data_IF_301157747649
#
_entry.id   IF_301157747649
#
_cell.length_a   1.000
_cell.length_b   1.000
_cell.length_c   1.000
_cell.angle_alpha   90.00
_cell.angle_beta   90.00
_cell.angle_gamma   90.00
#
_symmetry.space_group_name_H-M   'P 1'
#
loop_
_entity.id
_entity.type
_entity.pdbx_description
1 polymer ?
#
# COMPACT_ATOMS: atom_id res chain seq x y z
N UNK A 1 -45.38 -67.02 20.68
CA UNK A 1 -43.35 -66.77 20.33
C UNK A 1 -42.57 -65.85 20.74
N UNK A 2 -41.98 -65.94 21.89
CA UNK A 2 -41.66 -64.45 21.78
C UNK A 2 -40.42 -64.80 22.19
N UNK A 3 -39.71 -63.73 20.94
CA UNK A 3 -38.29 -63.82 20.93
C UNK A 3 -37.71 -62.40 21.88
N UNK A 4 -36.39 -62.63 22.85
CA UNK A 4 -36.09 -61.31 23.21
C UNK A 4 -34.90 -60.62 22.52
N UNK A 5 -35.39 -59.38 22.76
CA UNK A 5 -34.26 -58.70 22.12
C UNK A 5 -32.55 -58.54 23.10
N UNK A 6 -31.69 -59.17 22.47
CA UNK A 6 -30.50 -58.74 23.30
C UNK A 6 -30.15 -57.22 23.38
N UNK A 7 -29.77 -56.59 24.21
CA UNK A 7 -29.16 -55.25 24.51
C UNK A 7 -26.92 -55.38 24.14
N UNK A 8 -26.61 -55.34 23.80
CA UNK A 8 -24.82 -55.23 23.67
C UNK A 8 -25.05 -53.76 24.67
N UNK A 9 -24.22 -53.91 26.01
CA UNK A 9 -23.66 -53.32 26.72
C UNK A 9 -22.48 -52.45 25.79
N UNK A 10 -22.25 -51.45 25.41
CA UNK A 10 -21.57 -50.42 25.80
C UNK A 10 -20.49 -50.48 26.40
N UNK A 11 -19.24 -50.94 26.36
CA UNK A 11 -17.63 -50.67 26.80
C UNK A 11 -17.28 -49.44 26.55
N UNK A 12 -17.25 -48.42 27.52
CA UNK A 12 -16.51 -47.20 27.47
C UNK A 12 -15.37 -47.57 28.18
N UNK A 13 -13.97 -47.35 27.53
CA UNK A 13 -12.77 -47.03 28.21
C UNK A 13 -12.25 -46.04 28.97
N UNK A 14 -12.63 -45.56 30.42
CA UNK A 14 -12.17 -44.86 31.31
C UNK A 14 -10.46 -44.59 31.07
N UNK A 15 -10.65 -43.17 30.15
CA UNK A 15 -9.48 -42.80 29.91
C UNK A 15 -8.89 -41.40 30.94
N UNK A 16 -8.24 -41.77 31.24
CA UNK A 16 -7.11 -41.11 32.79
C UNK A 16 -6.41 -39.59 31.83
N UNK A 17 -6.97 -38.54 32.06
CA UNK A 17 -6.63 -37.14 31.82
C UNK A 17 -5.46 -37.04 32.86
N UNK A 18 -4.41 -37.24 33.47
CA UNK A 18 -3.20 -36.94 33.36
C UNK A 18 -2.00 -37.07 33.17
N UNK A 19 -1.76 -36.49 31.97
CA UNK A 19 -0.57 -36.68 31.63
C UNK A 19 -0.32 -35.38 30.43
N UNK A 20 -0.14 -34.31 30.43
CA UNK A 20 0.81 -32.97 29.34
C UNK A 20 0.52 -31.54 29.70
N UNK A 21 1.32 -31.55 31.00
CA UNK A 21 1.75 -30.02 31.35
C UNK A 21 2.87 -29.80 30.98
N UNK A 22 3.59 -29.53 29.64
CA UNK A 22 4.57 -29.04 29.23
C UNK A 22 4.40 -27.27 29.52
N UNK A 23 5.02 -26.70 30.58
CA UNK A 23 5.12 -25.37 30.66
C UNK A 23 6.34 -25.22 29.44
N UNK A 24 5.76 -24.14 28.62
CA UNK A 24 6.87 -23.75 27.74
C UNK A 24 6.69 -22.07 28.84
N UNK A 25 7.47 -21.66 29.48
CA UNK A 25 7.69 -20.32 29.50
C UNK A 25 8.44 -19.73 28.26
N UNK A 26 7.54 -19.21 27.78
CA UNK A 26 8.26 -18.07 26.15
C UNK A 26 8.53 -16.51 27.37
N UNK A 27 9.24 -16.24 26.40
CA UNK A 27 9.81 -14.68 27.19
C UNK A 27 8.56 -13.69 26.43
N UNK A 28 8.08 -12.70 27.73
CA UNK A 28 7.40 -11.91 27.45
C UNK A 28 7.43 -11.07 25.93
N UNK A 29 6.51 -11.04 25.15
CA UNK A 29 6.55 -10.71 23.75
C UNK A 29 6.40 -8.74 24.20
N UNK A 30 7.55 -8.36 23.56
CA UNK A 30 7.70 -7.06 22.94
C UNK A 30 6.64 -6.59 22.60
N UNK A 31 5.47 -5.87 23.15
CA UNK A 31 4.59 -4.84 22.36
C UNK A 31 5.08 -4.45 21.23
N UNK A 32 4.30 -4.32 20.17
CA UNK A 32 4.86 -4.15 18.85
C UNK A 32 4.07 -2.53 18.83
N UNK A 33 5.35 -1.40 19.28
CA UNK A 33 4.89 0.04 19.43
C UNK A 33 4.23 0.40 18.22
N UNK A 34 3.38 2.09 18.37
CA UNK A 34 2.61 1.90 17.23
C UNK A 34 3.31 2.12 15.65
N UNK A 35 3.42 1.45 15.11
CA UNK A 35 3.65 1.57 13.79
C UNK A 35 3.54 2.65 12.61
N UNK A 36 4.98 3.62 12.40
CA UNK A 36 4.68 5.07 12.09
C UNK A 36 4.60 4.93 10.24
N UNK A 37 3.48 5.32 10.02
CA UNK A 37 3.07 5.11 8.64
C UNK A 37 4.58 6.15 8.22
N UNK A 38 5.05 5.61 6.87
CA UNK A 38 5.90 6.20 5.73
C UNK A 38 5.33 7.57 5.18
N UNK A 39 6.31 8.39 6.24
CA UNK A 39 5.87 9.90 6.23
C UNK A 39 6.66 10.45 4.65
N UNK A 40 6.40 10.96 3.91
CA UNK A 40 6.92 11.86 2.62
C UNK A 40 7.86 12.79 3.64
N UNK A 41 9.20 12.70 3.38
CA UNK A 41 9.98 13.45 3.37
C UNK A 41 10.04 14.48 2.18
N UNK A 42 9.06 15.84 2.68
CA UNK A 42 9.51 16.65 1.58
C UNK A 42 11.18 17.45 1.87
N UNK A 43 11.63 16.93 0.42
CA UNK A 43 12.75 18.31 0.55
C UNK A 43 12.34 19.60 0.26
N UNK A 44 12.39 20.13 1.48
CA UNK A 44 12.56 21.81 1.33
C UNK A 44 13.79 22.26 1.12
N UNK A 45 14.27 22.23 -0.54
CA UNK A 45 15.40 23.08 -0.63
C UNK A 45 15.21 24.69 -1.09
N UNK A 46 15.78 25.41 0.38
CA UNK A 46 16.08 26.32 0.49
C UNK A 46 17.53 26.70 -0.24
N UNK A 47 17.63 27.00 -1.13
CA UNK A 47 18.62 27.48 -1.33
C UNK A 47 18.85 29.17 -2.06
N UNK A 48 19.37 29.65 -0.49
CA UNK A 48 19.60 31.03 -0.37
C UNK A 48 21.15 30.98 -1.11
N UNK A 49 20.78 32.33 -2.00
CA UNK A 49 21.77 32.77 -2.98
C UNK A 49 22.03 33.92 -2.53
N UNK A 50 22.77 34.53 -1.94
CA UNK A 50 23.65 35.97 -1.60
C UNK A 50 24.46 36.47 -2.46
N UNK A 51 23.61 37.70 -3.29
CA UNK A 51 24.09 38.83 -4.17
C UNK A 51 24.79 39.38 -3.93
N UNK A 52 26.39 39.27 -4.31
CA UNK A 52 26.91 40.44 -4.05
C UNK A 52 27.34 41.52 -5.60
N UNK A 53 27.00 42.42 -5.68
CA UNK A 53 27.03 43.75 -7.20
C UNK A 53 28.41 43.70 -7.34
N UNK A 54 28.94 44.10 -8.55
CA UNK A 54 29.88 44.62 -8.66
C UNK A 54 29.74 45.67 -10.16
N UNK A 55 29.40 46.67 -10.40
CA UNK A 55 29.28 47.70 -11.25
C UNK A 55 30.68 47.80 -12.65
N UNK A 56 29.87 47.76 -13.99
CA UNK A 56 31.51 48.64 -14.78
C UNK A 56 30.78 48.44 -16.32
N UNK A 57 30.82 49.74 -16.28
CA UNK A 57 29.89 50.39 -17.48
C UNK A 57 30.74 49.63 -19.47
N UNK A 58 30.27 50.04 -20.04
CA UNK A 58 30.49 49.84 -21.28
C UNK A 58 29.76 50.13 -22.11
N UNK A 59 29.90 51.51 -23.53
CA UNK A 59 29.07 51.65 -24.01
C UNK A 59 29.58 51.33 -25.37
N UNK A 60 28.35 50.74 -26.59
CA UNK A 60 28.82 49.67 -27.89
C UNK A 60 27.16 50.23 -28.31
N UNK A 61 27.25 50.40 -29.60
CA UNK A 61 26.11 50.32 -30.75
C UNK A 61 26.17 49.12 -31.50
N UNK A 62 25.13 49.03 -32.01
CA UNK A 62 24.75 47.44 -32.70
C UNK A 62 23.61 46.58 -33.04
N UNK A 63 22.87 47.63 -34.00
CA UNK A 63 21.49 47.39 -34.45
C UNK A 63 21.67 45.73 -35.26
N UNK A 64 20.93 44.86 -34.66
CA UNK A 64 20.75 43.86 -36.16
C UNK A 64 19.55 42.97 -35.13
N UNK A 65 18.22 43.03 -35.60
CA UNK A 65 17.33 42.47 -35.09
C UNK A 65 17.38 40.49 -34.70
N UNK A 66 17.43 40.47 -33.48
CA UNK A 66 16.91 38.92 -33.13
C UNK A 66 16.13 38.05 -32.98
N UNK A 67 15.37 37.87 -33.80
CA UNK A 67 13.96 36.64 -33.00
C UNK A 67 14.22 36.43 -31.92
N UNK A 68 13.51 36.98 -30.59
CA UNK A 68 13.23 36.23 -29.58
C UNK A 68 12.75 34.82 -29.68
N UNK A 69 13.95 33.68 -29.42
CA UNK A 69 13.57 32.48 -28.94
C UNK A 69 13.11 32.89 -27.65
N UNK A 70 11.51 32.98 -27.57
CA UNK A 70 11.38 31.90 -26.33
C UNK A 70 11.13 30.78 -26.39
N UNK A 71 12.41 30.55 -25.22
CA UNK A 71 12.89 29.43 -24.62
C UNK A 71 11.51 28.20 -24.53
N UNK A 72 11.43 27.34 -25.38
CA UNK A 72 9.93 26.35 -25.60
C UNK A 72 10.84 25.90 -24.14
N UNK A 73 10.40 26.11 -22.30
CA UNK A 73 10.75 25.11 -21.81
C UNK A 73 9.44 23.86 -21.92
N UNK A 74 9.16 23.72 -22.72
CA UNK A 74 8.67 22.12 -22.96
C UNK A 74 9.50 20.86 -22.37
N UNK A 75 9.41 21.13 -21.00
CA UNK A 75 10.18 20.19 -20.13
C UNK A 75 9.82 18.74 -20.58
N UNK A 76 10.56 18.04 -21.34
CA UNK A 76 10.14 16.71 -21.94
C UNK A 76 9.44 15.97 -20.69
N UNK A 77 8.12 15.33 -21.41
CA UNK A 77 6.90 14.86 -20.90
C UNK A 77 7.61 13.61 -21.63
N UNK A 78 8.27 13.67 -22.61
CA UNK A 78 8.64 12.67 -23.59
C UNK A 78 8.97 10.65 -23.28
N UNK A 79 9.64 11.17 -22.66
CA UNK A 79 10.41 9.70 -21.79
C UNK A 79 9.49 8.98 -20.95
N UNK A 80 8.17 9.40 -20.95
CA UNK A 80 7.72 8.43 -19.80
C UNK A 80 6.89 7.52 -20.85
N UNK A 81 7.22 6.50 -20.08
CA UNK A 81 6.34 5.14 -21.23
C UNK A 81 4.62 5.79 -20.65
N UNK A 82 3.60 5.90 -21.89
CA UNK A 82 2.40 5.68 -21.57
C UNK A 82 1.92 4.60 -20.65
N UNK A 83 0.68 5.39 -19.87
CA UNK A 83 0.18 4.70 -19.15
C UNK A 83 -0.98 3.49 -19.70
N UNK A 84 -0.39 2.56 -19.73
CA UNK A 84 -0.95 1.05 -20.14
C UNK A 84 -2.26 0.89 -19.87
N UNK A 85 -3.48 0.47 -20.49
CA UNK A 85 -4.82 0.24 -20.48
C UNK A 85 -5.12 -0.87 -18.92
N UNK A 86 -4.22 -1.62 -18.89
CA UNK A 86 -4.01 -2.70 -17.41
C UNK A 86 -3.84 -1.66 -16.15
N UNK A 87 -2.81 -1.06 -16.83
CA UNK A 87 -2.48 -0.44 -15.41
C UNK A 87 -3.54 1.08 -15.13
N UNK A 88 -4.18 1.96 -16.14
CA UNK A 88 -5.08 2.17 -15.73
C UNK A 88 -6.66 1.61 -14.80
N UNK A 89 -6.86 0.18 -15.93
CA UNK A 89 -8.16 -0.47 -14.69
C UNK A 89 -7.74 -0.81 -13.53
N UNK A 90 -6.43 -1.03 -13.50
CA UNK A 90 -5.63 -1.75 -11.81
C UNK A 90 -5.87 -0.53 -10.91
N UNK A 91 -5.98 1.27 -11.18
CA UNK A 91 -6.16 1.95 -10.95
C UNK A 91 -7.47 2.44 -10.35
N UNK A 92 -8.31 2.15 -11.13
CA UNK A 92 -9.81 2.08 -11.19
C UNK A 92 -10.47 1.39 -10.37
N UNK A 93 -10.00 0.25 -10.34
CA UNK A 93 -9.96 -0.97 -9.39
C UNK A 93 -9.33 -1.04 -7.87
N UNK A 94 -8.31 -0.18 -7.92
CA UNK A 94 -7.75 -0.05 -6.72
C UNK A 94 -8.83 1.26 -5.91
N UNK A 95 -9.27 2.03 -6.89
CA UNK A 95 -9.68 3.41 -6.19
C UNK A 95 -11.57 3.02 -5.35
N UNK A 96 -12.08 1.80 -6.72
CA UNK A 96 -13.14 1.18 -6.32
C UNK A 96 -13.14 0.66 -4.94
N UNK A 97 -12.07 -0.16 -4.60
CA UNK A 97 -11.28 -0.56 -3.26
C UNK A 97 -11.40 0.15 -2.53
N UNK A 98 -10.71 1.48 -2.07
CA UNK A 98 -11.08 2.23 -1.53
C UNK A 98 -12.42 3.05 -0.69
N UNK A 99 -13.49 3.42 -1.84
CA UNK A 99 -14.91 3.18 -1.57
C UNK A 99 -15.08 2.16 -0.75
N UNK A 100 -15.19 1.07 -1.23
CA UNK A 100 -15.58 -0.05 -0.68
C UNK A 100 -15.10 -0.32 0.66
N UNK A 101 -13.81 0.00 0.75
CA UNK A 101 -13.23 -0.05 2.13
C UNK A 101 -13.80 0.94 3.24
N UNK A 102 -14.01 1.99 2.81
CA UNK A 102 -14.77 3.44 3.37
C UNK A 102 -16.23 3.32 3.43
N UNK A 103 -16.86 2.47 3.27
CA UNK A 103 -18.45 1.85 3.29
C UNK A 103 -18.17 0.38 3.96
N UNK A 104 -17.37 -0.36 4.32
CA UNK A 104 -17.63 -1.70 4.81
C UNK A 104 -17.83 -0.90 6.73
N UNK A 105 -18.74 -1.92 7.28
CA UNK A 105 -18.79 -2.14 8.63
C UNK A 105 -18.35 -2.43 9.16
N UNK A 106 -17.48 -3.65 8.90
CA UNK A 106 -16.62 -4.48 9.95
C UNK A 106 -15.69 -3.99 10.01
N UNK A 107 -14.56 -3.88 10.48
CA UNK A 107 -13.10 -3.40 10.88
C UNK A 107 -12.34 -4.10 10.32
N UNK A 108 -12.66 -5.67 10.01
CA UNK A 108 -12.06 -6.73 9.30
C UNK A 108 -12.06 -6.17 7.78
N UNK A 109 -13.32 -6.14 7.67
CA UNK A 109 -13.51 -6.11 5.81
C UNK A 109 -13.29 -4.90 5.55
N UNK A 110 -13.08 -3.67 6.09
CA UNK A 110 -12.36 -2.69 6.07
C UNK A 110 -10.97 -2.79 5.49
N UNK A 111 -10.28 -3.35 6.32
CA UNK A 111 -8.95 -3.71 6.69
C UNK A 111 -8.63 -4.53 5.34
N UNK A 112 -9.12 -5.43 5.00
CA UNK A 112 -9.31 -6.62 4.07
C UNK A 112 -8.67 -5.62 2.37
N UNK A 113 -10.34 -4.85 2.03
CA UNK A 113 -10.46 -3.99 1.21
C UNK A 113 -9.31 -3.19 0.89
N UNK A 114 -9.15 -2.28 2.00
CA UNK A 114 -7.80 -1.10 1.73
C UNK A 114 -6.42 -1.95 1.33
N UNK A 115 -6.21 -3.29 2.70
CA UNK A 115 -5.10 -3.57 1.90
C UNK A 115 -5.42 -3.92 -0.05
N UNK A 116 -6.21 -4.84 -0.46
CA UNK A 116 -6.38 -5.26 -2.03
C UNK A 116 -6.36 -3.79 -2.83
N UNK A 117 -6.84 -2.65 -2.00
CA UNK A 117 -6.75 -1.49 -3.05
C UNK A 117 -5.44 -0.85 -2.92
N UNK A 118 -4.39 -0.94 -2.25
CA UNK A 118 -3.19 -0.83 -2.15
C UNK A 118 -2.17 -2.03 -3.20
N UNK A 119 -3.07 -3.05 -3.22
CA UNK A 119 -2.16 -4.26 -3.55
C UNK A 119 -2.74 -3.59 -5.28
N UNK A 120 -3.47 -3.39 -6.11
CA UNK A 120 -3.78 -3.26 -6.95
C UNK A 120 -3.33 -1.83 -7.22
N UNK A 121 -2.51 -0.80 -6.40
CA UNK A 121 -2.19 0.39 -6.92
C UNK A 121 -0.52 -0.30 -7.54
N UNK A 122 0.02 -0.79 -6.47
CA UNK A 122 1.14 -1.05 -6.67
C UNK A 122 1.12 -2.18 -7.96
N UNK A 123 0.54 -2.97 -8.68
CA UNK A 123 0.15 -3.94 -9.25
C UNK A 123 -0.15 -2.85 -10.75
N UNK A 124 -0.50 -2.00 -10.87
CA UNK A 124 -0.14 -1.05 -12.02
C UNK A 124 1.40 -0.22 -11.88
N UNK A 125 2.08 0.13 -11.02
CA UNK A 125 2.94 0.39 -11.33
C UNK A 125 3.86 -0.61 -12.12
N UNK A 126 3.87 -1.95 -11.43
CA UNK A 126 4.17 -3.38 -12.38
C UNK A 126 3.64 -3.46 -13.78
N UNK A 127 2.73 -3.27 -13.85
CA UNK A 127 2.32 -2.93 -15.67
C UNK A 127 2.75 -1.58 -16.23
N UNK A 128 3.41 -0.87 -15.88
CA UNK A 128 3.97 0.07 -16.64
C UNK A 128 5.16 -0.23 -16.68
N UNK A 129 6.06 -0.40 -15.21
CA UNK A 129 7.68 -0.28 -15.24
C UNK A 129 8.44 -1.61 -15.40
N UNK A 130 7.25 -2.92 -15.40
CA UNK A 130 7.30 -4.48 -14.91
C UNK A 130 7.83 -4.67 -16.07
N UNK A 131 9.28 -5.29 -16.59
CA UNK A 131 9.54 -6.40 -17.56
C UNK A 131 9.32 -7.66 -17.00
N UNK A 132 8.15 -8.24 -17.78
CA UNK A 132 8.02 -9.98 -17.82
C UNK A 132 8.91 -10.52 -17.77
N UNK A 133 9.54 -11.10 -16.66
CA UNK A 133 10.47 -12.18 -16.09
C UNK A 133 9.67 -13.34 -15.95
N UNK A 134 10.22 -13.81 -16.89
CA UNK A 134 9.61 -15.47 -16.88
C UNK A 134 10.36 -16.51 -16.37
N UNK A 135 11.44 -16.05 -15.58
CA UNK A 135 12.44 -16.91 -14.70
C UNK A 135 11.78 -16.45 -12.93
N UNK A 136 11.06 -17.76 -12.12
CA UNK A 136 11.00 -17.38 -11.00
C UNK A 136 9.56 -17.71 -10.40
N UNK A 137 8.92 -18.40 -9.35
CA UNK A 137 7.96 -18.68 -8.95
C UNK A 137 7.05 -17.26 -8.53
N UNK A 138 6.04 -18.24 -8.00
CA UNK A 138 5.02 -16.03 -7.70
C UNK A 138 5.40 -15.67 -6.85
N UNK A 139 5.81 -14.49 -7.05
CA UNK A 139 6.01 -13.13 -6.57
C UNK A 139 5.03 -12.36 -5.48
N UNK A 140 5.29 -11.90 -4.13
CA UNK A 140 4.36 -10.63 -4.23
C UNK A 140 4.61 -9.33 -5.08
N UNK A 141 3.31 -8.64 -5.29
CA UNK A 141 3.43 -7.14 -5.53
C UNK A 141 4.65 -6.32 -4.76
N UNK A 142 4.53 -6.76 -3.23
CA UNK A 142 5.73 -6.17 -2.48
C UNK A 142 6.99 -6.55 -2.54
N UNK A 143 7.04 -7.79 -3.02
CA UNK A 143 8.79 -8.07 -3.81
C UNK A 143 9.07 -7.76 -5.04
N UNK A 144 8.51 -7.35 -5.71
CA UNK A 144 8.94 -7.02 -7.22
C UNK A 144 9.00 -5.27 -6.87
N UNK A 145 7.76 -4.69 -6.31
CA UNK A 145 8.47 -2.93 -6.23
C UNK A 145 9.27 -2.59 -6.42
N UNK A 146 10.24 -2.34 -5.34
CA UNK A 146 11.57 -2.04 -4.92
C UNK A 146 12.61 -2.53 -6.33
N UNK A 147 12.29 -3.28 -7.27
CA UNK A 147 13.48 -3.60 -8.24
C UNK A 147 12.71 -2.56 -8.93
N UNK A 148 11.42 -2.13 -9.68
CA UNK A 148 10.72 -1.10 -10.14
C UNK A 148 10.53 -0.25 -10.15
N UNK A 149 10.63 0.26 -9.02
CA UNK A 149 10.04 1.65 -8.51
C UNK A 149 10.80 1.71 -7.37
N UNK A 150 12.09 2.40 -7.00
CA UNK A 150 12.66 2.10 -6.01
C UNK A 150 12.67 3.11 -5.00
N UNK A 151 11.87 4.16 -5.25
CA UNK A 151 11.02 5.19 -4.47
C UNK A 151 9.91 4.78 -3.52
N UNK A 152 9.31 3.61 -3.80
CA UNK A 152 8.05 2.94 -3.30
C UNK A 152 8.72 1.94 -2.31
N UNK A 153 9.68 2.08 -2.37
CA UNK A 153 10.62 0.65 -0.91
C UNK A 153 9.86 0.77 -0.14
N UNK A 154 10.10 1.84 1.04
CA UNK A 154 8.77 1.92 2.37
C UNK A 154 7.53 1.61 2.26
N UNK A 155 6.82 2.18 1.50
CA UNK A 155 5.54 1.66 1.00
C UNK A 155 5.56 0.07 0.80
N UNK A 156 6.54 -0.54 -0.40
CA UNK A 156 6.00 -2.29 -0.23
C UNK A 156 6.52 -2.53 1.13
N UNK A 157 7.22 -1.91 1.59
CA UNK A 157 7.96 -2.95 3.21
C UNK A 157 6.47 -2.72 4.22
N UNK A 158 5.91 -1.99 4.22
CA UNK A 158 4.74 -1.25 4.78
C UNK A 158 3.25 -2.38 4.70
N UNK A 159 3.23 -2.36 3.50
CA UNK A 159 2.64 -3.36 2.91
C UNK A 159 2.44 -4.57 3.11
N UNK A 160 3.74 -4.92 3.02
CA UNK A 160 4.81 -6.67 3.10
C UNK A 160 4.33 -6.94 4.51
N UNK A 161 4.02 -6.22 5.69
CA UNK A 161 3.98 -6.17 6.98
C UNK A 161 2.79 -6.23 7.39
N UNK A 162 1.98 -6.10 6.83
CA UNK A 162 0.79 -5.91 7.22
C UNK A 162 0.00 -7.36 6.27
N UNK A 163 0.38 -7.82 5.17
CA UNK A 163 -0.03 -9.07 5.25
C UNK A 163 -0.67 -10.23 5.65
N UNK A 164 -0.11 -10.25 6.67
CA UNK A 164 0.05 -11.41 7.29
C UNK A 164 -1.49 -11.01 8.30
N UNK A 165 -1.81 -9.78 9.28
CA UNK A 165 -2.88 -9.34 9.33
C UNK A 165 -4.34 -9.78 8.17
N UNK A 166 -4.16 -9.14 7.33
CA UNK A 166 -5.00 -9.29 6.48
C UNK A 166 -5.35 -10.71 6.22
N UNK A 167 -4.38 -11.81 5.99
CA UNK A 167 -4.59 -12.82 6.21
C UNK A 167 -5.50 -14.02 6.77
N UNK A 168 -4.90 -13.49 8.45
CA UNK A 168 -5.61 -13.62 9.33
C UNK A 168 -7.18 -13.14 9.47
N UNK A 169 -7.75 -12.02 9.08
CA UNK A 169 -8.96 -11.72 8.60
C UNK A 169 -9.80 -12.35 7.84
N UNK A 170 -8.80 -12.87 6.80
CA UNK A 170 -9.34 -13.82 5.49
C UNK A 170 -9.94 -15.15 6.21
N UNK A 171 -8.96 -15.75 7.46
CA UNK A 171 -8.93 -16.66 7.54
C UNK A 171 -10.39 -17.09 8.67
N UNK A 172 -11.13 -15.62 8.86
CA UNK A 172 -12.15 -15.77 9.57
C UNK A 172 -11.64 -14.99 11.11
N UNK A 173 -10.42 -14.51 11.41
CA UNK A 173 -10.29 -14.01 12.71
C UNK A 173 -9.90 -12.54 12.34
N UNK A 174 -11.50 -12.13 12.33
CA UNK A 174 -11.68 -10.12 11.94
C UNK A 174 -11.31 -9.63 12.94
N UNK A 175 -11.52 -10.27 14.90
CA UNK A 175 -11.31 -9.77 16.11
C UNK A 175 -9.98 -9.12 16.24
N UNK A 176 -8.86 -9.51 15.71
CA UNK A 176 -7.38 -9.05 15.79
C UNK A 176 -7.37 -7.58 15.08
N UNK A 177 -8.42 -7.06 14.07
CA UNK A 177 -8.16 -5.87 13.72
C UNK A 177 -9.31 -4.59 14.62
N UNK A 178 -8.69 -3.50 15.31
CA UNK A 178 -9.64 -2.69 15.80
C UNK A 178 -9.27 -1.79 14.44
N UNK A 179 -10.62 -0.59 15.12
CA UNK A 179 -11.10 0.26 14.46
C UNK A 179 -10.10 1.27 13.76
N UNK A 180 -9.21 1.34 14.46
CA UNK A 180 -7.59 2.54 14.08
C UNK A 180 -6.84 1.80 13.33
N UNK A 181 -6.74 0.79 13.37
CA UNK A 181 -6.13 -0.28 12.73
C UNK A 181 -6.77 -0.39 11.19
N UNK A 182 -7.55 -0.10 11.42
CA UNK A 182 -8.45 -0.25 9.54
C UNK A 182 -8.78 1.07 9.42
N UNK A 183 -8.77 2.31 9.63
CA UNK A 183 -8.90 3.68 9.71
C UNK A 183 -7.15 3.77 8.97
N UNK A 184 -6.35 4.03 9.97
CA UNK A 184 -4.68 4.07 9.60
C UNK A 184 -4.56 3.30 8.41
N UNK A 185 -4.92 2.55 8.27
CA UNK A 185 -4.35 1.03 6.76
C UNK A 185 -5.43 1.46 5.93
N UNK A 186 -6.66 1.75 5.87
CA UNK A 186 -7.03 3.04 4.84
C UNK A 186 -6.50 4.30 4.24
N UNK A 187 -6.79 5.26 5.26
CA UNK A 187 -6.09 5.95 5.22
C UNK A 187 -3.87 6.04 4.22
N UNK A 188 -3.20 4.97 4.88
CA UNK A 188 -2.21 4.77 3.71
C UNK A 188 -2.22 4.05 2.53
N UNK A 189 -3.24 3.38 2.20
CA UNK A 189 -3.92 2.82 1.36
C UNK A 189 -4.27 4.26 0.38
N UNK A 190 -4.98 5.33 0.75
CA UNK A 190 -5.57 6.08 -0.44
C UNK A 190 -3.96 6.78 -0.45
N UNK A 191 -2.92 7.29 0.51
CA UNK A 191 -2.14 8.13 0.25
C UNK A 191 -1.00 7.53 -0.28
N UNK A 192 -1.07 6.19 -0.53
CA UNK A 192 0.08 4.83 -1.20
C UNK A 192 -0.42 5.40 -2.58
N UNK A 193 -1.88 5.08 -2.93
CA UNK A 193 -2.48 5.42 -4.10
C UNK A 193 -2.60 6.45 -4.86
N UNK A 194 -2.31 7.89 -4.11
CA UNK A 194 -1.84 8.90 -4.80
C UNK A 194 -0.84 9.24 -4.92
N UNK A 195 0.16 8.33 -4.27
CA UNK A 195 1.61 8.48 -4.72
C UNK A 195 1.96 7.96 -6.12
N UNK A 196 1.26 6.52 -5.61
CA UNK A 196 1.37 5.97 -7.48
C UNK A 196 0.54 6.48 -8.49
N UNK A 197 -0.44 7.60 -7.98
CA UNK A 197 -1.06 8.27 -9.85
C UNK A 197 0.07 9.70 -10.30
N UNK A 198 0.79 9.84 -8.56
CA UNK A 198 1.93 10.71 -9.29
C UNK A 198 3.12 10.51 -10.08
N UNK A 199 3.39 9.29 -9.32
CA UNK A 199 4.46 8.48 -9.94
C UNK A 199 4.22 8.20 -10.99
N UNK A 200 3.11 7.97 -11.87
CA UNK A 200 3.05 7.41 -13.04
C UNK A 200 2.79 8.77 -14.01
N UNK A 201 2.83 10.11 -13.33
CA UNK A 201 2.00 10.95 -13.78
C UNK A 201 0.52 11.87 -13.94
N UNK A 202 -0.31 11.21 -13.34
CA UNK A 202 -1.96 11.16 -13.31
C UNK A 202 -1.85 12.35 -12.72
N UNK A 203 -3.12 12.90 -12.85
CA UNK A 203 -3.17 13.79 -11.39
C UNK A 203 -4.05 13.31 -10.49
N UNK A 204 -3.65 14.26 -9.53
CA UNK A 204 -4.56 13.84 -8.22
C UNK A 204 -6.02 13.79 -7.72
N UNK A 205 -6.29 13.07 -7.73
CA UNK A 205 -8.15 13.42 -7.47
C UNK A 205 -8.46 12.50 -5.90
N UNK A 206 -8.98 13.45 -4.83
CA UNK A 206 -8.98 12.45 -3.50
C UNK A 206 -10.03 11.42 -3.75
N UNK A 207 -10.03 10.46 -3.11
CA UNK A 207 -11.09 9.39 -3.05
C UNK A 207 -11.66 9.03 -1.63
N UNK A 208 -11.17 9.97 -0.60
CA UNK A 208 -12.29 9.54 0.68
C UNK A 208 -12.24 10.62 1.34
N UNK A 209 -13.89 10.75 2.40
CA UNK A 209 -13.94 12.12 2.58
C UNK A 209 -13.54 12.16 3.78
N UNK A 210 -13.06 13.52 4.25
CA UNK A 210 -12.07 13.89 5.70
C UNK A 210 -12.38 13.43 6.91
N UNK A 211 -13.75 13.05 7.41
CA UNK A 211 -13.86 12.13 7.80
C UNK A 211 -14.46 10.62 7.48
N UNK A 212 -14.24 9.39 8.21
CA UNK A 212 -14.29 8.01 8.03
C UNK A 212 -15.66 7.72 8.46
N UNK A 213 -16.87 6.94 8.26
CA UNK A 213 -17.35 6.34 8.64
C UNK A 213 -17.15 5.51 9.89
N UNK A 214 -17.75 5.09 10.87
CA UNK A 214 -17.20 4.37 11.87
C UNK A 214 -17.81 2.97 11.48
N UNK A 215 -16.67 1.84 11.63
CA UNK A 215 -16.68 0.33 11.80
C UNK A 215 -16.75 -0.13 13.08
N UNK A 216 -17.05 -1.50 12.95
CA UNK A 216 -17.25 -2.04 14.17
C UNK A 216 -16.89 -3.56 13.99
#
# INVERSE_FOLDING_TARGET
MDHPMDDPKDDLPDGDPEHARHHLDGPPGREPGPRRSPRHRSTDSTSSTDSTSSTEAGTGNGDTGTPTQEADMSVSTLDRPPVSTAARMLLERSRAGLLQACAARSCGERYVAAHLAALRAGAAVLAVRGRATTRGGPRSVWDILPRVAPELTEWASFFAATAARRAAVEAGRGEVITARDADDLLRDAETFHHVVETSLGLPYQPVLPMALPACT
#
